data_IF_716005207576
#
_entry.id   IF_716005207576
#
_cell.length_a   1.000
_cell.length_b   1.000
_cell.length_c   1.000
_cell.angle_alpha   90.00
_cell.angle_beta   90.00
_cell.angle_gamma   90.00
#
_symmetry.space_group_name_H-M   'P 1'
#
loop_
_entity.id
_entity.type
_entity.pdbx_description
1 polymer ?
#
# COMPACT_ATOMS: atom_id res chain seq x y z
N UNK A 1 -33.03 -13.45 -4.65
CA UNK A 1 -31.72 -12.40 -4.08
C UNK A 1 -30.77 -12.11 -5.38
N UNK A 2 -30.17 -10.77 -5.60
CA UNK A 2 -29.58 -10.61 -7.09
C UNK A 2 -28.09 -10.62 -6.26
N UNK A 3 -27.06 -10.44 -7.50
CA UNK A 3 -25.79 -10.41 -6.84
C UNK A 3 -25.58 -9.02 -7.57
N UNK A 4 -24.58 -8.04 -6.65
CA UNK A 4 -24.10 -6.57 -7.06
C UNK A 4 -22.46 -6.92 -7.50
N UNK A 5 -22.22 -6.50 -8.32
CA UNK A 5 -21.13 -6.35 -9.17
C UNK A 5 -20.06 -5.16 -8.08
N UNK A 6 -18.85 -5.33 -8.00
CA UNK A 6 -17.91 -4.42 -7.12
C UNK A 6 -18.12 -3.33 -7.96
N UNK A 7 -18.23 -2.59 -7.25
CA UNK A 7 -18.19 -0.73 -7.56
C UNK A 7 -17.10 -0.08 -8.22
N UNK A 8 -15.94 -0.76 -7.35
CA UNK A 8 -14.48 -0.05 -7.82
C UNK A 8 -14.06 -0.54 -9.30
N UNK A 9 -14.30 -2.15 -9.36
CA UNK A 9 -14.00 -3.05 -10.58
C UNK A 9 -14.92 -2.32 -12.11
N UNK A 10 -16.34 -2.41 -11.40
CA UNK A 10 -17.20 -1.47 -12.82
C UNK A 10 -16.57 -0.42 -13.17
N UNK A 11 -15.94 0.57 -12.43
CA UNK A 11 -15.47 1.99 -12.86
C UNK A 11 -14.34 2.15 -13.10
N UNK A 12 -13.35 0.93 -13.40
CA UNK A 12 -12.16 1.08 -13.84
C UNK A 12 -11.71 2.04 -15.21
N UNK A 13 -11.27 2.44 -15.72
CA UNK A 13 -10.54 3.50 -17.09
C UNK A 13 -11.76 4.48 -16.75
N UNK A 14 -12.62 4.81 -16.28
CA UNK A 14 -13.59 5.65 -16.09
C UNK A 14 -13.64 6.73 -14.95
N UNK A 15 -13.80 6.62 -13.76
CA UNK A 15 -14.13 7.58 -12.91
C UNK A 15 -13.00 6.98 -11.80
N UNK A 16 -12.51 5.70 -11.78
CA UNK A 16 -11.86 4.75 -11.00
C UNK A 16 -10.29 4.42 -11.79
N UNK A 17 -9.51 4.79 -10.72
CA UNK A 17 -7.59 4.64 -11.26
C UNK A 17 -7.78 3.93 -11.22
N UNK A 18 -6.49 2.52 -11.60
CA UNK A 18 -5.69 1.62 -11.15
C UNK A 18 -5.16 2.11 -10.09
N UNK A 19 -4.57 0.94 -9.42
CA UNK A 19 -3.82 1.02 -8.12
C UNK A 19 -2.39 1.09 -7.95
N UNK A 20 -2.07 0.00 -9.12
CA UNK A 20 -0.77 -0.06 -9.88
C UNK A 20 -0.62 0.63 -11.36
N UNK A 21 0.58 1.30 -11.14
CA UNK A 21 0.96 2.09 -12.64
C UNK A 21 1.98 1.36 -12.97
N UNK A 22 2.48 0.34 -13.30
CA UNK A 22 3.28 -0.35 -14.47
C UNK A 22 3.05 -1.11 -15.90
N UNK A 23 3.97 -1.20 -16.89
CA UNK A 23 3.86 -1.92 -17.44
C UNK A 23 4.68 -2.51 -17.49
N UNK A 24 4.47 -3.98 -18.53
CA UNK A 24 5.37 -4.69 -18.57
C UNK A 24 4.84 -5.48 -19.84
N UNK A 25 5.75 -6.41 -20.76
CA UNK A 25 5.38 -7.14 -21.60
C UNK A 25 4.58 -8.16 -21.14
N UNK A 26 3.84 -8.62 -22.38
CA UNK A 26 3.22 -10.16 -21.26
C UNK A 26 3.92 -11.45 -21.38
N UNK A 27 4.93 -11.51 -21.93
CA UNK A 27 6.38 -12.39 -20.86
C UNK A 27 6.67 -12.24 -19.71
N UNK A 28 6.74 -11.55 -19.22
CA UNK A 28 7.52 -10.49 -17.89
C UNK A 28 6.26 -9.71 -16.69
N UNK A 29 4.78 -9.84 -17.27
CA UNK A 29 3.88 -9.60 -16.64
C UNK A 29 3.62 -10.35 -15.29
N UNK A 30 3.67 -11.46 -15.43
CA UNK A 30 3.38 -12.35 -14.38
C UNK A 30 4.51 -12.11 -13.35
N UNK A 31 5.86 -12.03 -13.51
CA UNK A 31 7.03 -11.82 -12.90
C UNK A 31 6.57 -10.04 -11.81
N UNK A 32 6.50 -9.69 -12.71
CA UNK A 32 5.56 -8.23 -12.08
C UNK A 32 4.43 -8.30 -11.74
N UNK A 33 3.89 -8.69 -11.45
CA UNK A 33 2.33 -8.93 -10.60
C UNK A 33 2.99 -9.78 -8.89
N UNK A 34 3.73 -10.61 -9.18
CA UNK A 34 4.29 -11.66 -8.28
C UNK A 34 5.03 -10.73 -7.01
N UNK A 35 5.81 -10.20 -8.24
CA UNK A 35 6.68 -8.61 -7.32
C UNK A 35 6.07 -7.68 -6.46
N UNK A 36 4.80 -7.26 -7.24
CA UNK A 36 3.64 -6.29 -6.79
C UNK A 36 3.43 -6.98 -5.73
N UNK A 37 2.67 -7.67 -5.54
CA UNK A 37 1.80 -8.55 -4.19
C UNK A 37 2.77 -9.12 -3.25
N UNK A 38 4.10 -9.00 -3.08
CA UNK A 38 5.14 -9.59 -2.36
C UNK A 38 5.60 -8.21 -1.37
N UNK A 39 5.55 -7.13 -2.49
CA UNK A 39 5.64 -5.77 -1.83
C UNK A 39 4.43 -5.40 -1.11
N UNK A 40 3.42 -5.19 -1.41
CA UNK A 40 2.28 -5.17 -0.65
C UNK A 40 1.70 -6.13 0.41
N UNK A 41 2.18 -7.10 0.60
CA UNK A 41 2.16 -8.02 1.47
C UNK A 41 3.37 -7.75 2.76
N UNK A 42 4.46 -7.10 2.20
CA UNK A 42 5.67 -6.64 3.18
C UNK A 42 5.19 -6.10 3.66
N UNK A 43 4.78 -4.55 3.56
CA UNK A 43 4.39 -3.58 3.78
C UNK A 43 3.21 -3.71 5.01
N UNK A 44 2.39 -4.46 4.45
CA UNK A 44 0.99 -4.55 4.91
C UNK A 44 1.02 -5.42 6.42
N UNK A 45 2.50 -6.67 6.52
CA UNK A 45 3.29 -7.32 7.81
C UNK A 45 3.82 -6.48 8.51
N UNK A 46 4.75 -5.54 7.95
CA UNK A 46 5.59 -4.38 8.75
C UNK A 46 4.96 -3.60 9.16
N UNK A 47 3.60 -3.27 8.95
CA UNK A 47 2.27 -2.32 9.35
C UNK A 47 1.70 -2.93 10.79
N UNK A 48 1.28 -4.05 10.30
CA UNK A 48 0.87 -4.75 11.31
C UNK A 48 1.74 -5.56 12.70
N UNK A 49 2.59 -5.55 12.42
CA UNK A 49 4.04 -5.75 13.70
C UNK A 49 4.02 -4.60 14.21
N UNK A 50 4.22 -3.60 13.35
CA UNK A 50 4.97 -2.01 14.17
C UNK A 50 4.23 -1.36 14.77
N UNK A 51 2.53 -1.09 13.82
CA UNK A 51 1.76 -0.69 14.23
C UNK A 51 0.39 -1.55 14.84
N UNK A 52 1.00 -2.50 15.81
CA UNK A 52 0.05 -3.10 16.62
C UNK A 52 -0.25 -2.41 17.65
N UNK A 53 0.01 -1.13 18.13
CA UNK A 53 -0.57 -0.27 19.29
C UNK A 53 -1.78 0.71 18.34
N UNK A 54 -1.72 0.72 16.83
CA UNK A 54 -2.97 1.57 16.45
C UNK A 54 -2.77 2.01 14.93
N UNK A 55 -3.60 1.06 14.24
CA UNK A 55 -4.17 1.07 12.51
C UNK A 55 -3.53 0.42 11.64
N UNK A 56 -4.95 0.00 10.55
CA UNK A 56 -4.99 -0.61 9.77
C UNK A 56 -5.24 0.41 8.50
N UNK A 57 -5.32 0.37 6.98
CA UNK A 57 -4.25 0.21 6.10
C UNK A 57 -4.47 1.29 4.82
N UNK A 58 -3.44 2.12 4.29
CA UNK A 58 -3.17 2.31 3.01
C UNK A 58 -3.82 2.00 1.75
N UNK A 59 -4.52 3.23 0.91
CA UNK A 59 -4.11 3.10 -0.38
C UNK A 59 -2.95 3.12 -1.05
N UNK A 60 -2.12 1.91 -1.94
CA UNK A 60 -0.79 2.02 -2.29
C UNK A 60 -1.26 2.46 -3.70
N UNK A 61 -0.60 3.76 -4.28
CA UNK A 61 -0.09 3.39 -5.47
C UNK A 61 1.14 3.76 -6.02
N UNK A 62 1.50 2.67 -6.52
CA UNK A 62 2.82 1.51 -7.17
C UNK A 62 2.39 2.48 -8.40
N UNK A 63 3.88 3.18 -8.95
CA UNK A 63 4.17 3.64 -10.40
C UNK A 63 5.50 2.86 -9.62
N UNK A 64 5.75 1.62 -11.19
CA UNK A 64 6.98 1.24 -11.56
C UNK A 64 7.25 2.40 -12.47
N UNK A 65 8.81 2.65 -12.61
CA UNK A 65 9.02 3.09 -13.94
C UNK A 65 10.25 2.36 -13.77
N UNK A 66 11.49 2.37 -14.85
CA UNK A 66 12.03 1.38 -15.05
C UNK A 66 13.02 1.24 -14.69
N UNK A 67 13.62 2.09 -13.90
CA UNK A 67 14.96 1.77 -12.73
C UNK A 67 14.58 2.60 -11.21
N UNK A 68 13.29 2.86 -10.97
CA UNK A 68 12.66 3.24 -9.37
C UNK A 68 11.06 2.78 -9.37
N UNK A 69 11.01 1.68 -8.08
CA UNK A 69 9.87 1.37 -7.52
C UNK A 69 9.17 2.34 -6.74
N UNK A 70 8.49 3.30 -7.10
CA UNK A 70 7.87 4.14 -5.92
C UNK A 70 6.51 4.07 -5.40
N UNK A 71 6.71 3.84 -4.54
CA UNK A 71 5.54 3.23 -3.60
C UNK A 71 4.80 4.13 -2.31
N UNK A 72 3.60 4.39 -3.08
CA UNK A 72 2.95 5.80 -2.01
C UNK A 72 2.04 5.38 -1.01
N UNK A 73 2.11 5.41 0.18
CA UNK A 73 1.88 4.71 1.37
C UNK A 73 0.92 5.85 2.12
N UNK A 74 -0.26 5.79 1.90
CA UNK A 74 -1.72 7.03 2.34
C UNK A 74 -1.82 6.48 3.49
N UNK A 75 -1.94 7.92 4.68
CA UNK A 75 -2.08 7.12 6.19
C UNK A 75 -3.58 8.37 6.69
N UNK A 76 -4.09 8.03 6.84
CA UNK A 76 -5.35 8.27 7.73
C UNK A 76 -4.76 9.52 9.42
N UNK A 77 -4.12 8.94 9.79
CA UNK A 77 -3.87 9.60 11.40
C UNK A 77 -2.18 9.37 11.66
N UNK A 78 -1.39 10.71 11.10
CA UNK A 78 -0.38 10.82 11.30
C UNK A 78 0.26 10.77 12.50
N UNK A 79 -0.02 11.23 14.00
CA UNK A 79 0.50 11.95 14.75
C UNK A 79 1.22 11.04 15.69
N UNK A 80 0.74 9.68 15.70
CA UNK A 80 1.04 8.56 15.96
C UNK A 80 2.21 7.92 15.13
N UNK A 81 2.94 8.45 14.42
CA UNK A 81 3.87 7.41 12.95
C UNK A 81 5.08 8.13 12.85
N UNK A 82 5.38 9.59 12.87
CA UNK A 82 5.95 10.09 12.43
C UNK A 82 7.15 10.37 13.45
N UNK A 83 6.85 10.46 14.70
CA UNK A 83 8.05 10.36 15.78
C UNK A 83 8.88 9.43 15.93
N UNK A 84 8.89 8.31 14.81
CA UNK A 84 10.34 7.36 14.86
C UNK A 84 10.57 6.86 13.49
N UNK A 85 10.06 7.82 12.57
CA UNK A 85 9.93 7.19 11.34
C UNK A 85 10.99 6.67 10.20
N UNK A 86 11.81 7.89 10.47
CA UNK A 86 13.35 7.77 9.83
C UNK A 86 13.76 6.19 8.94
N UNK A 87 13.91 6.13 10.60
CA UNK A 87 14.58 4.10 10.92
C UNK A 87 13.83 3.51 10.19
N UNK A 88 12.77 3.33 11.13
CA UNK A 88 11.82 2.28 10.52
C UNK A 88 11.65 2.25 8.70
N UNK A 89 11.18 3.45 8.25
CA UNK A 89 11.12 3.78 6.46
C UNK A 89 12.59 3.30 6.10
N UNK A 90 13.34 3.34 6.83
CA UNK A 90 15.24 2.87 5.85
C UNK A 90 15.04 1.25 6.31
N UNK A 91 14.36 0.84 7.37
CA UNK A 91 14.27 -1.11 7.71
C UNK A 91 13.64 -1.06 7.19
N UNK A 92 12.28 -0.82 6.73
CA UNK A 92 11.60 -1.15 5.41
C UNK A 92 12.35 -1.17 3.79
N UNK A 93 12.97 -0.22 3.51
CA UNK A 93 13.79 0.01 2.63
C UNK A 93 14.95 -0.96 2.46
N UNK A 94 15.65 -1.29 3.84
CA UNK A 94 17.06 -2.37 3.56
C UNK A 94 16.13 -3.69 3.48
N UNK A 95 14.87 -4.10 4.60
CA UNK A 95 14.49 -5.33 4.08
C UNK A 95 13.90 -5.90 2.78
N UNK A 96 13.33 -5.19 2.48
CA UNK A 96 12.90 -4.96 0.98
C UNK A 96 14.10 -5.03 0.24
N UNK A 97 15.03 -4.16 0.13
CA UNK A 97 16.02 -4.49 -0.57
C UNK A 97 16.73 -5.51 -0.83
N UNK A 98 16.85 -6.36 0.53
CA UNK A 98 17.50 -7.28 0.75
C UNK A 98 16.87 -8.07 0.11
N UNK A 99 15.31 -8.41 0.38
CA UNK A 99 14.38 -9.73 -0.52
C UNK A 99 14.30 -10.00 -1.50
N UNK A 100 13.91 -8.35 -2.14
CA UNK A 100 14.36 -8.69 -3.66
C UNK A 100 14.94 -8.95 -4.53
N UNK A 101 16.54 -9.08 -4.36
CA UNK A 101 17.58 -8.76 -5.48
C UNK A 101 17.19 -8.07 -6.43
N UNK A 102 16.59 -6.69 -6.09
CA UNK A 102 16.78 -5.96 -7.20
C UNK A 102 17.96 -5.10 -7.95
N UNK A 103 18.32 -6.58 -8.60
CA UNK A 103 20.29 -6.07 -9.31
C UNK A 103 19.86 -4.89 -9.76
N UNK A 104 18.97 -4.02 -10.46
CA UNK A 104 19.15 -3.16 -11.30
C UNK A 104 17.82 -1.49 -10.62
N UNK A 105 17.01 -1.96 -9.95
CA UNK A 105 15.91 -1.13 -9.08
C UNK A 105 16.09 -0.86 -7.45
N UNK A 106 15.86 0.97 -7.74
CA UNK A 106 15.43 1.54 -6.35
C UNK A 106 14.33 1.90 -6.05
N UNK A 107 14.04 1.19 -4.56
CA UNK A 107 13.07 1.45 -4.38
C UNK A 107 12.80 2.62 -3.18
N UNK A 108 11.66 3.39 -3.79
CA UNK A 108 11.43 4.80 -3.00
C UNK A 108 9.75 4.93 -1.75
N UNK A 109 9.76 4.51 -0.88
CA UNK A 109 8.77 4.69 0.07
C UNK A 109 8.19 6.32 0.18
N UNK A 110 7.45 6.44 -0.31
CA UNK A 110 6.93 8.13 0.12
C UNK A 110 5.37 8.20 0.92
N UNK A 111 5.33 8.65 2.33
CA UNK A 111 4.27 8.59 2.92
C UNK A 111 3.46 9.84 2.96
N UNK A 112 2.04 9.80 2.38
CA UNK A 112 1.28 11.02 2.11
C UNK A 112 0.17 10.94 3.28
N UNK A 113 0.05 11.99 3.67
CA UNK A 113 -1.52 11.98 4.86
C UNK A 113 -2.52 12.38 3.79
N UNK A 114 -4.09 11.77 4.73
CA UNK A 114 -5.15 11.61 4.24
C UNK A 114 -5.70 13.01 5.18
N UNK A 115 -6.04 13.98 4.24
CA UNK A 115 -6.96 14.89 4.89
C UNK A 115 -8.19 14.83 5.87
N UNK A 116 -9.35 14.18 5.75
CA UNK A 116 -10.10 13.80 5.77
C UNK A 116 -9.73 12.25 6.11
N UNK A 117 -9.33 11.83 7.42
CA UNK A 117 -9.45 10.12 7.73
C UNK A 117 -10.69 9.52 7.56
N UNK A 118 -12.17 9.82 8.15
CA UNK A 118 -12.77 8.99 8.47
C UNK A 118 -13.19 9.25 7.08
N UNK A 119 -13.19 10.68 6.07
CA UNK A 119 -14.00 10.19 4.91
C UNK A 119 -13.40 9.09 3.84
N UNK A 120 -12.64 8.34 4.04
CA UNK A 120 -12.59 6.68 3.67
C UNK A 120 -12.74 6.13 4.67
N UNK A 121 -14.13 5.20 3.20
CA UNK A 121 -14.32 3.89 3.77
C UNK A 121 -13.58 2.73 4.51
N UNK A 122 -12.27 2.37 3.98
CA UNK A 122 -11.46 1.18 5.06
C UNK A 122 -11.35 2.09 6.07
N UNK A 123 -10.63 2.89 6.56
CA UNK A 123 -10.23 3.55 8.23
C UNK A 123 -11.60 3.67 9.01
N UNK A 124 -13.17 3.80 7.97
CA UNK A 124 -14.14 4.03 9.04
C UNK A 124 -14.68 2.35 9.12
N UNK A 125 -14.45 1.32 8.28
CA UNK A 125 -14.46 0.06 8.16
C UNK A 125 -13.84 -0.89 9.36
N UNK A 126 -13.21 -0.39 9.29
CA UNK A 126 -11.73 -0.87 10.55
C UNK A 126 -11.96 -0.24 11.94
N UNK A 127 -12.30 0.83 12.22
CA UNK A 127 -12.72 1.31 13.21
C UNK A 127 -14.02 0.80 14.03
N UNK A 128 -15.28 0.67 13.18
CA UNK A 128 -16.25 -0.51 13.28
C UNK A 128 -16.28 -1.27 13.51
N UNK A 129 -14.98 -2.11 12.97
CA UNK A 129 -14.38 -3.60 13.53
C UNK A 129 -14.36 -3.81 14.60
N UNK A 130 -12.81 -2.58 15.13
CA UNK A 130 -12.44 -2.63 16.23
C UNK A 130 -13.62 -2.21 17.29
N UNK A 131 -14.70 -1.26 17.35
CA UNK A 131 -15.77 -1.24 18.39
C UNK A 131 -16.63 -2.59 18.58
N UNK A 132 -16.69 -3.43 17.51
CA UNK A 132 -17.27 -4.69 17.32
C UNK A 132 -16.31 -5.86 18.46
N UNK A 133 -15.25 -5.10 18.07
CA UNK A 133 -14.43 -6.67 18.73
C UNK A 133 -14.53 -6.70 20.38
N UNK A 134 -14.31 -5.05 20.70
CA UNK A 134 -14.38 -4.84 22.42
C UNK A 134 -16.36 -5.49 22.83
#
# INVERSE_FOLDING_TARGET
MGQKINPLGFRLGTTQNHHSFWFAQPKHFFVGLQEDEKIRNCIKNYVQKNILRFRRNYRHRNSKRIDLIQVIIHIGIPNLLIEGQAQGVEELQMNEQKEFHFVNRRLNIAITRIEKAYGRPNILAEYMALQLKK
#
